data_IF_340625060069
#
_entry.id   IF_340625060069
#
_cell.length_a   1.000
_cell.length_b   1.000
_cell.length_c   1.000
_cell.angle_alpha   90.00
_cell.angle_beta   90.00
_cell.angle_gamma   90.00
#
_symmetry.space_group_name_H-M   'P 1'
#
loop_
_entity.id
_entity.type
_entity.pdbx_description
1 polymer ?
#
# COMPACT_ATOMS: atom_id res chain seq x y z
N UNK A 1 -29.06 -21.50 47.57
CA UNK A 1 -28.08 -20.75 46.88
C UNK A 1 -26.58 -20.39 47.31
N UNK A 2 -26.89 -20.50 48.38
CA UNK A 2 -25.51 -19.70 49.53
C UNK A 2 -24.45 -21.01 49.80
N UNK A 3 -24.87 -22.45 50.05
CA UNK A 3 -23.80 -23.42 50.19
C UNK A 3 -22.96 -23.85 48.75
N UNK A 4 -24.01 -23.60 47.87
CA UNK A 4 -23.10 -24.19 46.55
C UNK A 4 -21.77 -23.56 46.38
N UNK A 5 -22.21 -21.92 45.98
CA UNK A 5 -21.34 -20.54 46.44
C UNK A 5 -20.24 -20.71 46.93
N UNK A 6 -20.37 -21.23 48.18
CA UNK A 6 -19.11 -21.62 48.79
C UNK A 6 -18.32 -22.52 48.65
N UNK A 7 -18.98 -23.60 48.41
CA UNK A 7 -18.54 -25.24 47.75
C UNK A 7 -17.41 -24.55 46.29
N UNK A 8 -17.76 -23.63 45.63
CA UNK A 8 -17.08 -23.36 44.41
C UNK A 8 -16.51 -21.98 43.81
N UNK A 9 -16.34 -21.44 45.45
CA UNK A 9 -15.59 -20.28 45.55
C UNK A 9 -14.46 -20.20 44.63
N UNK A 10 -13.49 -20.92 45.19
CA UNK A 10 -12.39 -21.20 44.14
C UNK A 10 -12.12 -20.96 42.71
N UNK A 11 -13.30 -22.01 42.24
CA UNK A 11 -13.32 -22.65 40.69
C UNK A 11 -14.47 -21.09 40.38
N UNK A 12 -15.08 -20.32 40.76
CA UNK A 12 -15.43 -18.99 40.61
C UNK A 12 -14.69 -18.06 40.37
N UNK A 13 -13.40 -18.14 41.33
CA UNK A 13 -12.57 -16.81 41.70
C UNK A 13 -11.58 -17.04 40.36
N UNK A 14 -11.11 -18.44 40.58
CA UNK A 14 -9.91 -18.92 38.90
C UNK A 14 -10.78 -18.61 37.97
N UNK A 15 -12.20 -18.59 37.55
CA UNK A 15 -12.67 -18.16 36.46
C UNK A 15 -12.56 -16.97 36.17
N UNK A 16 -12.86 -16.09 37.31
CA UNK A 16 -13.30 -14.32 37.01
C UNK A 16 -11.98 -14.06 36.73
N UNK A 17 -10.16 -14.65 36.97
CA UNK A 17 -8.89 -14.43 36.46
C UNK A 17 -8.42 -14.90 35.56
N UNK A 18 -8.91 -16.30 35.61
CA UNK A 18 -8.07 -16.91 34.16
C UNK A 18 -8.79 -16.53 33.24
N UNK A 19 -10.10 -16.10 33.01
CA UNK A 19 -10.56 -15.92 31.54
C UNK A 19 -10.59 -14.29 31.53
N UNK A 20 -10.09 -13.18 31.86
CA UNK A 20 -9.80 -11.83 31.61
C UNK A 20 -8.52 -12.25 31.09
N UNK A 21 -7.55 -12.71 32.18
CA UNK A 21 -6.07 -12.70 31.75
C UNK A 21 -5.73 -13.64 30.41
N UNK A 22 -6.49 -14.87 30.39
CA UNK A 22 -6.22 -15.27 28.71
C UNK A 22 -7.19 -14.47 27.74
N UNK A 23 -8.07 -14.19 28.06
CA UNK A 23 -8.68 -13.08 26.85
C UNK A 23 -7.64 -11.91 26.70
N UNK A 24 -6.95 -11.36 27.64
CA UNK A 24 -6.13 -10.13 27.81
C UNK A 24 -4.89 -10.15 27.06
N UNK A 25 -3.91 -11.84 26.98
CA UNK A 25 -2.97 -12.29 26.54
C UNK A 25 -2.87 -13.04 25.46
N UNK A 26 -4.47 -13.30 24.88
CA UNK A 26 -5.06 -13.43 23.34
C UNK A 26 -4.74 -12.52 22.86
N UNK A 27 -5.86 -11.40 23.57
CA UNK A 27 -5.87 -10.14 22.29
C UNK A 27 -4.72 -9.19 22.15
N UNK A 28 -3.82 -9.30 22.79
CA UNK A 28 -2.33 -8.42 23.07
C UNK A 28 -1.29 -9.17 21.56
N UNK A 29 -1.24 -10.36 21.64
CA UNK A 29 -0.73 -10.94 21.12
C UNK A 29 -1.45 -11.33 19.33
N UNK A 30 -2.50 -11.12 19.45
CA UNK A 30 -3.24 -10.67 17.57
C UNK A 30 -3.45 -9.44 17.42
N UNK A 31 -3.17 -8.09 18.25
CA UNK A 31 -3.04 -7.21 18.14
C UNK A 31 -1.78 -6.58 17.46
N UNK A 32 -1.01 -7.71 18.54
CA UNK A 32 0.72 -7.20 17.84
C UNK A 32 1.15 -8.03 16.64
N UNK A 33 0.58 -8.85 16.30
CA UNK A 33 0.80 -9.99 15.36
C UNK A 33 0.20 -8.79 13.89
N UNK A 34 -1.08 -8.58 14.57
CA UNK A 34 -1.69 -7.90 13.03
C UNK A 34 -0.91 -6.23 13.08
N UNK A 35 -0.21 -5.81 13.49
CA UNK A 35 0.63 -4.31 13.55
C UNK A 35 1.14 -4.38 12.98
N UNK A 36 2.48 -6.15 13.18
CA UNK A 36 3.25 -6.29 12.59
C UNK A 36 2.92 -6.63 10.64
N UNK A 37 2.11 -7.34 10.66
CA UNK A 37 1.69 -7.38 8.76
C UNK A 37 1.03 -6.58 8.47
N UNK A 38 0.36 -5.31 8.78
CA UNK A 38 0.00 -4.13 8.07
C UNK A 38 1.09 -3.27 7.67
N UNK A 39 0.55 -2.21 6.83
CA UNK A 39 1.10 -0.69 6.54
C UNK A 39 0.60 0.12 7.85
N UNK A 40 1.80 0.48 8.44
CA UNK A 40 1.37 1.14 9.74
C UNK A 40 2.53 2.43 10.12
N UNK A 41 3.46 2.26 9.57
CA UNK A 41 4.89 2.86 9.65
C UNK A 41 5.33 3.48 7.94
N UNK A 42 4.66 4.85 7.75
CA UNK A 42 4.68 5.56 6.33
C UNK A 42 6.62 6.05 6.58
N UNK A 43 7.28 5.34 5.56
CA UNK A 43 8.89 6.47 4.91
C UNK A 43 8.33 7.06 3.86
N UNK A 44 8.38 8.71 4.20
CA UNK A 44 7.78 9.64 3.51
C UNK A 44 8.89 9.82 2.28
N UNK A 45 8.38 10.28 1.09
CA UNK A 45 9.26 10.77 0.16
C UNK A 45 8.30 11.86 -0.67
N UNK A 46 9.37 12.83 -1.07
CA UNK A 46 8.47 14.03 -1.53
C UNK A 46 9.12 13.95 -2.86
N UNK A 47 8.24 14.83 -3.99
CA UNK A 47 9.01 14.99 -5.14
C UNK A 47 10.17 15.79 -5.11
N UNK A 48 11.12 14.89 -6.31
CA UNK A 48 12.37 15.03 -6.57
C UNK A 48 13.57 14.20 -5.57
N UNK A 49 12.97 13.91 -4.70
CA UNK A 49 13.57 12.98 -3.39
C UNK A 49 14.09 11.62 -4.07
N UNK A 50 15.14 10.99 -4.02
CA UNK A 50 15.64 9.49 -4.11
C UNK A 50 15.21 9.09 -2.31
N UNK A 51 15.05 7.63 -2.46
CA UNK A 51 14.92 7.23 -0.91
C UNK A 51 15.08 5.35 -1.10
N UNK A 52 16.03 5.38 -0.95
CA UNK A 52 16.27 3.54 -0.68
C UNK A 52 15.21 2.86 0.63
N UNK A 53 14.50 2.04 -0.27
CA UNK A 53 13.56 1.16 0.52
C UNK A 53 12.84 -0.30 0.23
N UNK A 54 13.23 -1.29 1.05
CA UNK A 54 12.89 -2.25 0.46
C UNK A 54 13.95 -3.08 -0.47
N UNK A 55 15.38 -2.37 -0.07
CA UNK A 55 16.44 -3.07 -0.83
C UNK A 55 16.44 -2.70 -2.55
N UNK A 56 15.46 -1.48 -2.49
CA UNK A 56 15.53 -0.63 -4.13
C UNK A 56 15.44 0.63 -3.75
N UNK A 57 16.13 1.49 -4.49
CA UNK A 57 16.07 2.91 -4.64
C UNK A 57 15.10 3.26 -5.52
N UNK A 58 14.32 4.40 -5.11
CA UNK A 58 12.83 4.94 -5.52
C UNK A 58 12.88 6.53 -5.83
N UNK A 59 12.55 6.61 -7.26
CA UNK A 59 12.83 7.92 -7.27
C UNK A 59 11.19 8.53 -8.14
N UNK A 60 10.62 9.60 -8.35
CA UNK A 60 9.16 10.12 -8.80
C UNK A 60 10.13 10.31 -10.25
N UNK A 61 9.73 10.37 -11.33
CA UNK A 61 9.80 10.67 -12.30
C UNK A 61 8.72 11.62 -13.06
N UNK A 62 7.55 11.16 -12.83
CA UNK A 62 6.31 12.01 -13.49
C UNK A 62 5.13 11.58 -12.93
N UNK A 63 4.24 12.28 -13.10
CA UNK A 63 2.49 12.42 -12.45
C UNK A 63 1.66 12.86 -13.94
N UNK A 64 0.54 12.15 -14.17
CA UNK A 64 -0.27 12.81 -15.46
C UNK A 64 -1.47 12.37 -14.69
N UNK A 65 -3.01 13.38 -14.96
CA UNK A 65 -3.90 13.33 -14.95
C UNK A 65 -4.44 13.20 -16.10
N UNK A 66 -5.59 12.75 -16.64
CA UNK A 66 -6.42 12.38 -18.18
C UNK A 66 -7.37 12.11 -17.22
N UNK A 67 -8.38 13.43 -17.76
CA UNK A 67 -9.68 13.09 -17.53
C UNK A 67 -10.39 12.60 -18.56
N UNK A 68 -11.40 11.35 -18.13
CA UNK A 68 -12.28 10.95 -19.06
C UNK A 68 -12.98 11.70 -20.67
N UNK A 69 -13.16 13.32 -20.56
CA UNK A 69 -13.58 13.90 -21.67
C UNK A 69 -12.76 14.57 -22.46
N UNK A 70 -11.41 13.69 -21.90
CA UNK A 70 -10.15 14.17 -22.89
C UNK A 70 -10.11 13.10 -24.09
N UNK A 71 -9.14 13.54 -24.93
CA UNK A 71 -9.12 12.42 -26.05
C UNK A 71 -8.45 11.19 -25.87
N UNK A 72 -7.76 11.52 -25.19
CA UNK A 72 -6.67 10.31 -24.81
C UNK A 72 -7.51 10.04 -23.14
N UNK A 73 -8.72 10.47 -22.31
CA UNK A 73 -9.10 9.68 -21.96
C UNK A 73 -10.14 8.73 -22.91
N UNK A 74 -11.07 9.17 -23.67
CA UNK A 74 -11.81 8.61 -24.59
C UNK A 74 -10.80 7.30 -25.34
N UNK A 75 -10.14 7.44 -25.61
CA UNK A 75 -9.20 6.27 -26.49
C UNK A 75 -8.63 4.95 -25.56
N UNK A 76 -8.83 5.67 -23.81
CA UNK A 76 -8.59 4.77 -23.00
C UNK A 76 -10.11 4.14 -22.42
N UNK A 77 -11.13 4.23 -22.64
CA UNK A 77 -12.14 4.19 -22.85
C UNK A 77 -12.83 4.16 -21.12
N UNK A 78 -12.49 5.41 -20.77
CA UNK A 78 -12.19 5.73 -19.26
C UNK A 78 -13.93 5.88 -18.82
N UNK A 79 -14.51 5.90 -17.58
CA UNK A 79 -15.84 5.75 -17.05
C UNK A 79 -16.02 7.48 -17.27
N UNK A 80 -17.38 7.20 -17.26
CA UNK A 80 -17.88 8.74 -17.25
C UNK A 80 -17.68 9.16 -15.60
N UNK A 81 -17.18 10.47 -15.38
CA UNK A 81 -16.88 11.33 -14.46
C UNK A 81 -15.72 10.76 -13.43
N UNK A 82 -15.21 10.01 -13.83
CA UNK A 82 -13.37 9.60 -13.77
C UNK A 82 -12.42 9.83 -14.14
N UNK A 83 -11.19 10.14 -13.57
CA UNK A 83 -9.90 10.66 -14.00
C UNK A 83 -8.56 9.47 -13.86
N UNK A 84 -7.94 9.32 -14.96
CA UNK A 84 -6.81 8.47 -14.81
C UNK A 84 -5.80 9.22 -14.08
N UNK A 85 -4.74 8.79 -12.70
CA UNK A 85 -3.92 9.14 -12.54
C UNK A 85 -2.84 8.38 -12.86
N UNK A 86 -1.75 8.27 -13.91
CA UNK A 86 -0.38 7.87 -13.85
C UNK A 86 0.16 8.38 -13.42
N UNK A 87 1.23 7.43 -12.57
CA UNK A 87 2.32 7.48 -12.23
C UNK A 87 4.03 7.09 -12.48
N UNK A 88 4.42 7.48 -12.68
CA UNK A 88 6.09 6.87 -13.26
C UNK A 88 7.09 7.30 -11.95
N UNK A 89 7.60 5.95 -12.20
CA UNK A 89 8.60 6.37 -10.85
C UNK A 89 9.67 5.29 -11.74
N UNK A 90 11.02 5.94 -11.10
CA UNK A 90 12.76 4.97 -11.71
C UNK A 90 12.88 4.24 -10.39
N UNK A 91 12.88 2.89 -10.95
CA UNK A 91 13.17 1.65 -9.64
C UNK A 91 14.50 1.42 -9.92
N UNK A 92 15.48 1.68 -8.88
CA UNK A 92 16.77 1.03 -9.02
C UNK A 92 17.38 -0.03 -7.80
N UNK A 93 16.90 -1.42 -8.71
CA UNK A 93 17.56 -2.88 -7.68
C UNK A 93 18.88 -2.20 -7.39
N UNK A 94 18.44 -2.66 -5.73
CA UNK A 94 20.24 -2.77 -4.95
C UNK A 94 20.11 -3.73 -4.22
N UNK A 95 19.03 -4.41 -3.84
CA UNK A 95 19.45 -5.79 -2.56
C UNK A 95 18.73 -6.85 -3.64
N UNK A 96 19.33 -8.49 -3.64
CA UNK A 96 18.91 -9.12 -4.30
C UNK A 96 19.20 -10.75 -3.20
N UNK A 97 17.84 -11.04 -3.45
CA UNK A 97 18.07 -12.69 -2.46
C UNK A 97 18.56 -13.75 -2.86
N UNK A 98 18.80 -14.97 -2.24
CA UNK A 98 20.02 -16.22 -2.85
C UNK A 98 19.97 -16.34 -4.01
N UNK A 99 18.37 -15.99 -4.92
CA UNK A 99 17.98 -16.77 -6.02
C UNK A 99 18.46 -15.28 -7.13
N UNK A 100 18.97 -14.19 -6.43
CA UNK A 100 19.21 -13.59 -7.64
C UNK A 100 18.53 -12.24 -7.82
N UNK A 101 17.17 -12.81 -7.01
CA UNK A 101 15.83 -11.35 -7.29
C UNK A 101 15.61 -10.13 -6.43
N UNK A 102 15.50 -9.13 -7.09
CA UNK A 102 14.73 -8.09 -6.28
C UNK A 102 13.62 -8.19 -5.41
N UNK A 103 13.21 -7.63 -4.89
CA UNK A 103 11.84 -7.59 -3.79
C UNK A 103 10.66 -7.44 -4.80
N UNK A 104 9.75 -7.79 -4.62
CA UNK A 104 8.40 -7.43 -5.08
C UNK A 104 7.76 -6.50 -4.53
N UNK A 105 7.37 -5.81 -5.14
CA UNK A 105 6.33 -4.50 -4.79
C UNK A 105 5.03 -4.74 -5.13
N UNK A 106 3.65 -3.89 -4.62
CA UNK A 106 2.58 -3.73 -4.66
C UNK A 106 2.42 -2.22 -4.60
N UNK A 107 1.71 -1.92 -5.24
CA UNK A 107 1.45 -0.17 -5.65
C UNK A 107 -0.07 -0.10 -5.09
N UNK A 108 -1.11 1.43 -4.11
CA UNK A 108 -1.95 1.49 -4.20
C UNK A 108 -1.96 3.32 -4.63
N UNK A 109 -2.93 4.20 -4.66
CA UNK A 109 -2.81 5.13 -5.00
C UNK A 109 -4.17 5.82 -3.38
N UNK A 110 -3.99 6.83 -2.69
CA UNK A 110 -4.28 7.12 -1.78
C UNK A 110 -4.86 8.96 -1.44
N UNK A 111 -5.60 8.86 -1.24
CA UNK A 111 -6.24 10.06 -1.55
C UNK A 111 -5.98 10.39 0.00
N UNK A 112 -5.50 12.03 0.74
CA UNK A 112 -5.05 12.32 1.95
C UNK A 112 -6.09 13.54 2.18
N UNK A 113 -6.63 12.91 4.04
CA UNK A 113 -7.05 13.75 4.34
C UNK A 113 -6.55 14.16 5.60
N UNK A 114 -5.40 15.64 5.31
CA UNK A 114 -4.17 15.51 6.47
C UNK A 114 -3.25 14.28 6.50
N UNK A 115 -3.45 13.16 7.80
CA UNK A 115 -2.73 12.29 8.01
C UNK A 115 -3.16 11.31 7.60
N UNK A 116 -4.50 11.53 7.49
CA UNK A 116 -5.53 9.96 7.07
C UNK A 116 -5.82 9.82 5.98
N UNK A 117 -5.90 8.19 5.08
CA UNK A 117 -6.55 8.31 4.02
C UNK A 117 -8.10 8.35 4.26
N UNK A 118 -8.41 9.07 3.33
CA UNK A 118 -9.62 9.13 3.04
C UNK A 118 -10.61 8.40 1.89
N UNK A 119 -9.74 8.23 0.66
CA UNK A 119 -10.05 7.07 -0.23
C UNK A 119 -8.56 6.56 -0.30
N UNK A 120 -8.66 5.13 -1.11
CA UNK A 120 -8.05 4.49 -1.90
C UNK A 120 -8.19 3.76 -3.18
N UNK A 121 -6.99 3.39 -4.03
CA UNK A 121 -7.71 2.78 -5.14
C UNK A 121 -6.52 1.90 -5.48
N UNK A 122 -6.58 0.63 -6.40
CA UNK A 122 -5.90 -0.23 -6.74
C UNK A 122 -5.25 0.21 -8.17
N UNK A 123 -3.99 -0.33 -8.58
CA UNK A 123 -3.66 -0.35 -9.60
C UNK A 123 -4.55 -0.35 -10.49
N UNK A 124 -4.79 0.18 -11.57
CA UNK A 124 -5.69 -0.22 -13.08
C UNK A 124 -4.96 -0.52 -14.13
N UNK A 125 -3.73 -0.92 -14.45
CA UNK A 125 -3.51 -1.01 -15.70
C UNK A 125 -3.53 -2.27 -16.23
N UNK A 126 -3.94 -2.00 -17.23
CA UNK A 126 -4.14 -3.05 -18.08
C UNK A 126 -6.10 -3.62 -17.56
N UNK A 127 -6.41 -3.17 -16.39
CA UNK A 127 -7.71 -4.13 -16.19
C UNK A 127 -7.95 -2.95 -15.05
N UNK A 128 -9.28 -2.49 -14.98
CA UNK A 128 -10.60 -2.59 -16.44
C UNK A 128 -10.48 -1.81 -17.61
N UNK A 129 -9.40 -1.03 -17.67
CA UNK A 129 -9.13 -0.19 -18.75
C UNK A 129 -8.29 -0.49 -19.60
N UNK A 130 -8.49 0.14 -20.99
CA UNK A 130 -7.21 -0.09 -22.14
C UNK A 130 -5.98 0.59 -21.92
N UNK A 131 -5.35 0.81 -21.02
CA UNK A 131 -4.26 1.63 -20.66
C UNK A 131 -2.71 0.49 -20.18
N UNK A 132 -1.76 0.90 -21.07
CA UNK A 132 -0.17 0.32 -20.69
C UNK A 132 0.61 1.13 -20.90
N UNK A 133 1.43 0.68 -20.14
CA UNK A 133 2.65 1.66 -20.28
C UNK A 133 3.66 1.84 -21.57
N UNK A 134 4.51 2.63 -22.20
CA UNK A 134 4.93 2.83 -23.40
C UNK A 134 5.95 1.95 -23.47
N UNK A 135 6.90 1.46 -24.42
CA UNK A 135 7.81 0.50 -24.49
C UNK A 135 8.77 0.65 -23.88
N UNK A 136 9.26 -0.26 -22.97
CA UNK A 136 10.87 0.02 -22.36
C UNK A 136 10.30 0.62 -20.72
N UNK A 137 8.67 1.38 -20.48
CA UNK A 137 8.36 0.80 -19.27
C UNK A 137 7.41 -0.07 -18.81
N UNK A 138 7.89 -0.72 -17.48
CA UNK A 138 7.21 -2.03 -16.74
C UNK A 138 6.21 -1.70 -16.04
N UNK A 139 4.67 -2.24 -16.16
CA UNK A 139 3.75 -1.61 -15.54
C UNK A 139 3.31 -2.39 -14.13
N UNK A 140 4.15 -3.21 -13.59
CA UNK A 140 4.90 -3.30 -12.32
C UNK A 140 6.50 -3.41 -11.65
N UNK A 141 6.40 -4.07 -10.41
CA UNK A 141 7.71 -4.08 -10.02
C UNK A 141 8.41 -5.54 -10.76
N UNK A 142 9.25 -5.34 -11.22
CA UNK A 142 9.92 -6.63 -11.89
C UNK A 142 11.15 -7.45 -10.67
N UNK A 143 11.02 -8.30 -10.56
CA UNK A 143 11.92 -9.21 -9.54
C UNK A 143 13.44 -9.47 -10.71
N UNK A 144 13.27 -9.74 -11.41
CA UNK A 144 14.19 -10.20 -12.53
C UNK A 144 15.30 -9.66 -13.39
N UNK A 145 14.98 -8.01 -12.74
CA UNK A 145 16.12 -6.64 -13.84
C UNK A 145 16.82 -6.42 -12.47
N UNK A 146 17.87 -6.52 -13.09
CA UNK A 146 18.88 -5.98 -12.09
C UNK A 146 19.52 -4.47 -12.31
N UNK A 147 19.15 -3.77 -13.79
CA UNK A 147 19.12 -2.65 -14.16
C UNK A 147 18.26 -1.89 -13.70
N UNK A 148 18.72 -0.45 -13.63
CA UNK A 148 17.65 0.49 -13.41
C UNK A 148 16.15 0.74 -14.62
N UNK A 149 14.93 0.46 -14.35
CA UNK A 149 13.85 1.23 -14.60
C UNK A 149 12.81 1.86 -14.60
N UNK A 150 11.95 2.40 -15.75
CA UNK A 150 10.84 2.90 -15.24
C UNK A 150 9.53 2.24 -15.03
N UNK A 151 8.62 2.46 -14.02
CA UNK A 151 8.21 1.60 -13.64
C UNK A 151 6.24 2.25 -13.53
N UNK A 152 5.12 2.52 -14.21
CA UNK A 152 3.99 3.07 -14.06
C UNK A 152 2.84 2.05 -14.12
N UNK A 153 2.56 2.65 -12.98
CA UNK A 153 0.97 2.54 -12.61
C UNK A 153 -0.10 3.84 -12.72
N UNK A 154 -1.47 2.91 -13.31
CA UNK A 154 -2.32 4.04 -13.63
C UNK A 154 -3.50 3.33 -12.60
N UNK A 155 -4.17 4.38 -12.36
CA UNK A 155 -5.45 4.51 -11.02
C UNK A 155 -6.63 5.55 -11.28
N UNK A 156 -7.72 4.48 -11.92
CA UNK A 156 -8.84 5.23 -12.02
C UNK A 156 -9.50 6.09 -10.71
N UNK A 157 -9.62 6.94 -10.91
CA UNK A 157 -10.25 7.64 -9.54
C UNK A 157 -11.31 8.61 -9.70
N UNK A 158 -12.20 8.90 -9.14
CA UNK A 158 -13.72 9.70 -9.53
C UNK A 158 -12.71 11.14 -9.46
N UNK A 159 -13.44 11.82 -10.80
CA UNK A 159 -13.33 13.29 -10.95
C UNK A 159 -13.25 14.48 -9.83
N UNK A 160 -13.82 14.17 -8.67
CA UNK A 160 -13.86 15.16 -7.48
C UNK A 160 -12.88 15.05 -6.90
N UNK A 161 -12.08 13.88 -6.96
CA UNK A 161 -10.36 13.72 -6.14
C UNK A 161 -9.81 15.07 -5.62
N UNK A 162 -9.64 15.03 -5.12
CA UNK A 162 -8.57 16.20 -4.85
C UNK A 162 -6.91 15.95 -5.21
N UNK A 163 -6.23 17.11 -5.07
CA UNK A 163 -4.58 16.60 -5.88
C UNK A 163 -4.06 16.24 -3.87
N UNK A 164 -4.43 16.26 -3.54
CA UNK A 164 -3.51 15.07 -2.10
C UNK A 164 -3.80 14.08 -2.01
N UNK A 165 -2.83 13.52 -2.72
CA UNK A 165 -2.61 12.77 -3.31
C UNK A 165 -1.13 11.92 -3.45
N UNK A 166 -1.16 10.50 -2.33
CA UNK A 166 -0.25 9.92 -2.49
C UNK A 166 0.01 8.23 -2.99
N UNK A 167 0.91 8.19 -3.89
CA UNK A 167 0.99 6.70 -3.96
C UNK A 167 2.30 5.76 -2.76
N UNK A 168 1.28 4.94 -2.45
CA UNK A 168 1.79 3.16 -1.04
C UNK A 168 2.28 2.84 -1.98
N UNK A 169 3.81 2.51 -1.95
CA UNK A 169 4.68 1.26 -2.29
C UNK A 169 4.51 0.39 -1.23
N UNK A 170 4.08 -1.00 -1.09
CA UNK A 170 4.84 -1.69 -0.34
C UNK A 170 5.67 -3.09 -0.42
N UNK A 171 6.45 -3.34 0.02
CA UNK A 171 7.56 -4.35 0.02
C UNK A 171 7.09 -5.50 1.18
N UNK A 172 6.77 -6.66 1.05
CA UNK A 172 6.04 -6.79 1.82
C UNK A 172 7.50 -7.70 3.35
N UNK A 173 8.57 -7.95 3.16
CA UNK A 173 9.58 -8.16 3.57
C UNK A 173 10.06 -6.66 5.02
N UNK A 174 9.58 -5.38 4.16
CA UNK A 174 9.53 -4.53 5.12
C UNK A 174 8.42 -3.95 6.33
N UNK A 175 7.36 -4.75 6.14
CA UNK A 175 6.06 -4.63 7.14
C UNK A 175 6.82 -4.36 8.52
N UNK A 176 6.47 -3.51 8.64
CA UNK A 176 5.02 -2.78 9.08
C UNK A 176 5.86 -1.64 8.29
N UNK A 177 6.55 -1.40 7.85
CA UNK A 177 6.74 -0.10 6.66
C UNK A 177 6.62 0.03 5.62
N UNK A 178 6.33 1.27 5.20
CA UNK A 178 5.75 1.07 3.89
C UNK A 178 6.35 2.50 3.13
N UNK A 179 6.98 2.64 1.90
CA UNK A 179 6.93 3.63 1.11
C UNK A 179 5.93 4.57 0.84
N UNK A 180 5.45 5.93 1.26
CA UNK A 180 4.60 6.72 0.69
C UNK A 180 5.23 7.85 0.30
N UNK A 181 5.09 8.07 -1.39
CA UNK A 181 5.68 8.80 -1.98
C UNK A 181 4.40 10.41 -2.54
N UNK A 182 4.80 11.76 -1.93
CA UNK A 182 3.78 12.87 -2.06
C UNK A 182 3.64 12.64 -3.95
N UNK A 183 2.76 13.01 -4.38
CA UNK A 183 2.67 13.30 -5.84
C UNK A 183 2.47 15.13 -6.01
N UNK A 184 1.92 15.35 -5.39
CA UNK A 184 1.98 16.89 -5.91
C UNK A 184 2.66 18.22 -4.88
#
# INVERSE_FOLDING_TARGET
MKRWLRANLVGLVAIVLLVPATVAITFANEVGAYNETRESEPVAMGPGDEVDYGGTGWKLEAVRRISWASEEGVETELPNATDLVVVTVEVTPKEFDAEGLASFCTVRLNEMDGDTIARSWMDATNDPIDFWPPDGVEAYCKTELDDPYLMQSAFVVPSDTSDELTMQIRVDSELPRYLRLRLF
#
